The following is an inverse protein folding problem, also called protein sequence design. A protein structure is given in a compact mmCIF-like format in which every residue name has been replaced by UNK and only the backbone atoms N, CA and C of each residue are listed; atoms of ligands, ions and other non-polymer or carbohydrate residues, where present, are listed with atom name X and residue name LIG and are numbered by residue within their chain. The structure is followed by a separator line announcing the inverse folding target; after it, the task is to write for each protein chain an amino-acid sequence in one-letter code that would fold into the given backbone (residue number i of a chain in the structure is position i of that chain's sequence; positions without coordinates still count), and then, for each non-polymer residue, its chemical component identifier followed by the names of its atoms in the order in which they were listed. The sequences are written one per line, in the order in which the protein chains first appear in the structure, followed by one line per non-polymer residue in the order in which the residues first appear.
data_IF_420759576863
#
_entry.id   IF_420759576863
#
_cell.length_a   1.000
_cell.length_b   1.000
_cell.length_c   1.000
_cell.angle_alpha   90.00
_cell.angle_beta   90.00
_cell.angle_gamma   90.00
#
_symmetry.space_group_name_H-M   'P 1'
#
loop_
_entity.id
_entity.type
_entity.pdbx_description
1 polymer ?
#
# COMPACT_ATOMS: atom_id res chain seq x y z
N UNK A 1 35.19 -8.92 19.17
CA UNK A 1 34.54 -7.75 18.15
C UNK A 1 33.88 -6.78 18.37
N UNK A 2 34.58 -5.32 18.59
CA UNK A 2 33.73 -4.48 18.99
C UNK A 2 32.93 -4.37 18.64
N UNK A 3 31.16 -4.06 19.45
CA UNK A 3 30.40 -3.69 18.68
C UNK A 3 30.27 -2.86 17.01
N UNK A 4 29.93 -3.28 16.35
CA UNK A 4 29.46 -2.49 15.35
C UNK A 4 28.31 -1.12 15.24
N UNK A 5 28.96 -0.14 15.21
CA UNK A 5 28.18 1.18 15.15
C UNK A 5 28.09 1.65 14.04
N UNK A 6 26.26 1.92 13.60
CA UNK A 6 25.93 2.28 12.38
C UNK A 6 25.52 3.57 12.27
N UNK A 7 25.38 4.60 11.76
CA UNK A 7 24.50 5.59 11.29
C UNK A 7 23.12 4.91 11.05
N UNK A 8 22.17 6.02 11.37
CA UNK A 8 20.97 5.55 10.82
C UNK A 8 20.64 5.38 9.68
N UNK A 9 21.01 6.21 8.35
CA UNK A 9 21.13 5.89 7.20
C UNK A 9 21.23 4.25 6.38
N UNK A 10 22.64 4.24 7.65
CA UNK A 10 23.19 2.83 7.41
C UNK A 10 22.62 1.65 7.55
N UNK A 11 21.99 1.60 8.93
CA UNK A 11 20.87 0.98 8.96
C UNK A 11 19.45 0.52 8.44
N UNK A 12 18.77 1.65 7.92
CA UNK A 12 17.80 1.57 7.13
C UNK A 12 17.82 1.54 5.92
N UNK A 13 19.33 1.49 4.78
CA UNK A 13 19.32 1.29 3.79
C UNK A 13 19.38 -0.21 3.92
N UNK A 14 20.40 -0.51 5.01
CA UNK A 14 20.13 -2.43 4.56
C UNK A 14 18.85 -2.81 4.81
N UNK A 15 17.72 -1.85 5.84
CA UNK A 15 16.45 -2.45 5.65
C UNK A 15 15.54 -2.34 4.38
N UNK A 16 16.02 -1.77 3.80
CA UNK A 16 15.98 -0.75 2.68
C UNK A 16 15.93 -1.97 1.66
N UNK A 17 17.23 -2.69 1.01
CA UNK A 17 17.43 -3.95 0.59
C UNK A 17 16.98 -4.98 0.84
N UNK A 18 16.63 -5.53 1.92
CA UNK A 18 16.28 -6.47 2.78
C UNK A 18 14.88 -6.57 2.28
N UNK A 19 14.37 -5.62 2.58
CA UNK A 19 12.90 -5.50 1.98
C UNK A 19 12.41 -5.64 0.00
N UNK A 20 13.67 -4.93 -0.82
CA UNK A 20 13.34 -5.11 -2.10
C UNK A 20 13.86 -6.53 -2.22
N UNK A 21 14.82 -7.12 -1.60
CA UNK A 21 15.10 -8.46 -2.14
C UNK A 21 14.11 -9.79 -1.62
N UNK A 22 13.49 -9.80 -0.60
CA UNK A 22 12.66 -10.61 -0.18
C UNK A 22 11.29 -10.30 -0.92
N UNK A 23 10.97 -8.78 -1.16
CA UNK A 23 9.38 -8.64 -1.47
C UNK A 23 9.74 -7.91 -3.29
N UNK A 24 10.25 -8.82 -3.82
CA UNK A 24 10.30 -7.71 -5.32
C UNK A 24 8.98 -8.46 -6.09
N UNK A 25 8.22 -9.27 -6.02
CA UNK A 25 7.54 -9.48 -6.90
C UNK A 25 5.91 -8.91 -5.84
N UNK A 26 4.78 -8.28 -7.12
CA UNK A 26 3.96 -7.71 -6.36
C UNK A 26 2.59 -9.15 -5.82
N UNK A 27 1.96 -9.02 -5.05
CA UNK A 27 1.42 -10.17 -4.48
C UNK A 27 -0.25 -9.41 -3.99
N UNK A 28 -0.84 -9.94 -4.38
CA UNK A 28 -2.61 -9.60 -3.84
C UNK A 28 -2.98 -9.60 -2.45
N UNK A 29 -3.12 -8.60 -1.61
CA UNK A 29 -3.85 -8.17 -0.23
C UNK A 29 -4.87 -7.70 0.01
N UNK A 30 -6.00 -8.20 0.71
CA UNK A 30 -7.56 -7.69 1.33
C UNK A 30 -6.51 -6.46 2.62
N UNK A 31 -7.47 -5.45 2.24
CA UNK A 31 -7.27 -4.04 3.00
C UNK A 31 -8.57 -3.24 2.92
N UNK A 32 -8.79 -2.71 4.17
CA UNK A 32 -10.09 -1.43 4.21
C UNK A 32 -8.97 -0.09 3.76
N UNK A 33 -9.69 0.86 2.79
CA UNK A 33 -9.09 2.30 3.06
C UNK A 33 -9.42 2.71 3.99
N UNK A 34 -8.72 3.39 4.89
CA UNK A 34 -8.98 4.23 6.09
C UNK A 34 -8.93 6.05 5.53
N UNK A 35 -8.38 6.16 4.47
CA UNK A 35 -8.12 7.55 3.99
C UNK A 35 -7.56 7.42 2.92
N UNK A 36 -8.18 8.14 2.10
CA UNK A 36 -7.67 8.06 0.32
C UNK A 36 -6.99 10.03 0.67
N UNK A 37 -6.11 10.44 -0.52
CA UNK A 37 -5.89 11.79 -1.04
C UNK A 37 -5.18 11.88 -2.44
N UNK A 38 -5.91 12.59 -3.38
CA UNK A 38 -4.47 12.86 -4.82
C UNK A 38 -3.42 14.08 -4.52
N UNK A 39 -2.46 13.92 -5.01
CA UNK A 39 -1.28 15.04 -4.76
C UNK A 39 -0.49 15.00 -6.18
N UNK A 40 -0.02 15.87 -6.25
CA UNK A 40 0.59 15.80 -7.55
C UNK A 40 0.45 14.71 -8.78
N UNK A 41 -0.89 14.13 -8.80
CA UNK A 41 -1.29 13.11 -9.61
C UNK A 41 -1.43 11.86 -9.17
N UNK A 42 -0.37 11.73 -7.67
CA UNK A 42 -0.30 10.33 -7.04
C UNK A 42 -1.55 10.00 -6.25
N UNK A 43 -2.18 8.78 -5.85
CA UNK A 43 -3.00 8.39 -4.93
C UNK A 43 -2.21 8.41 -3.56
N UNK A 44 -2.50 8.71 -2.65
CA UNK A 44 -2.20 8.24 -1.35
C UNK A 44 -3.40 7.38 -0.32
N UNK A 45 -2.98 6.60 -0.16
CA UNK A 45 -4.11 6.18 0.84
C UNK A 45 -3.24 5.52 2.87
N UNK A 46 -3.98 5.48 3.61
CA UNK A 46 -4.22 4.75 4.92
C UNK A 46 -4.93 3.33 4.69
N UNK A 47 -3.87 2.18 4.58
CA UNK A 47 -4.74 0.82 4.25
C UNK A 47 -5.33 0.04 6.00
N UNK A 48 -5.65 -0.39 6.32
CA UNK A 48 -6.12 -1.27 7.82
C UNK A 48 -6.52 -2.35 7.42
N UNK A 49 -6.59 -3.39 8.29
CA UNK A 49 -7.05 -5.05 8.53
C UNK A 49 -7.25 -4.73 9.84
N UNK A 50 -8.96 -5.33 10.08
CA UNK A 50 -9.78 -5.42 11.22
C UNK A 50 -10.05 -6.88 11.01
N UNK A 51 -9.57 -7.14 12.73
CA UNK A 51 -9.92 -8.81 13.06
C UNK A 51 -11.54 -8.84 13.11
N UNK A 52 -11.89 -10.10 12.43
CA UNK A 52 -13.28 -10.02 11.93
C UNK A 52 -13.83 -10.36 13.04
N UNK A 53 -15.31 -9.70 12.82
CA UNK A 53 -16.36 -9.41 13.94
C UNK A 53 -15.76 -8.38 14.83
N UNK A 54 -14.94 -7.71 14.70
CA UNK A 54 -14.56 -6.45 15.90
C UNK A 54 -13.95 -5.27 14.99
N UNK A 55 -14.07 -3.70 16.14
CA UNK A 55 -12.90 -2.84 15.41
C UNK A 55 -11.90 -3.00 15.66
N UNK A 56 -11.09 -3.84 15.88
CA UNK A 56 -10.14 -3.81 16.65
C UNK A 56 -9.47 -3.87 15.15
N UNK A 57 -8.11 -3.08 14.55
CA UNK A 57 -7.12 -2.92 14.23
C UNK A 57 -5.88 -3.96 14.12
N UNK A 58 -5.31 -4.53 12.98
CA UNK A 58 -4.29 -5.48 13.30
C UNK A 58 -3.36 -5.72 12.32
N UNK A 59 -3.61 -4.58 11.44
CA UNK A 59 -2.35 -4.26 10.29
C UNK A 59 -2.48 -2.78 9.91
N UNK A 60 -2.22 -1.85 9.47
CA UNK A 60 -1.85 -0.75 8.84
C UNK A 60 -0.70 -0.52 8.37
N UNK A 61 -1.10 0.03 7.36
CA UNK A 61 0.55 1.26 6.39
C UNK A 61 0.08 2.20 5.28
N UNK A 62 0.69 2.50 4.89
CA UNK A 62 0.24 3.71 3.70
C UNK A 62 0.60 2.84 2.57
N UNK A 63 -0.30 3.42 1.54
CA UNK A 63 -0.28 2.53 0.39
C UNK A 63 -0.43 3.74 -0.94
N UNK A 64 0.69 3.61 -2.11
CA UNK A 64 0.76 4.71 -3.05
C UNK A 64 0.70 3.96 -4.47
N UNK A 65 -0.73 4.60 -5.27
CA UNK A 65 -0.97 4.60 -6.65
C UNK A 65 0.29 5.85 -6.97
N UNK A 66 1.11 5.87 -7.93
CA UNK A 66 1.99 6.22 -8.64
C UNK A 66 1.09 7.32 -9.76
N UNK A 67 1.38 7.91 -10.25
CA UNK A 67 1.30 9.12 -11.22
C UNK A 67 0.67 8.47 -12.48
N UNK A 68 2.05 7.75 -12.76
CA UNK A 68 1.96 6.73 -13.87
C UNK A 68 1.16 5.86 -14.34
N UNK A 69 0.44 5.08 -13.40
CA UNK A 69 -0.97 4.81 -13.40
C UNK A 69 -1.82 5.05 -12.58
N UNK A 70 -2.22 5.88 -11.28
CA UNK A 70 -2.98 6.55 -10.71
C UNK A 70 -4.89 6.63 -11.89
N UNK A 71 -4.55 7.58 -12.50
CA UNK A 71 -5.45 7.53 -13.30
C UNK A 71 -6.22 6.62 -14.37
N UNK A 72 -4.92 5.58 -15.10
CA UNK A 72 -5.48 4.82 -15.21
C UNK A 72 -6.50 3.69 -14.50
N UNK A 73 -5.90 3.38 -13.12
CA UNK A 73 -6.18 2.13 -12.51
C UNK A 73 -7.14 2.79 -12.15
N UNK A 74 -7.85 3.76 -11.43
CA UNK A 74 -8.94 4.53 -10.93
C UNK A 74 -10.06 4.56 -11.82
N UNK A 75 -9.54 4.83 -12.94
CA UNK A 75 -10.85 4.77 -14.12
C UNK A 75 -11.10 3.36 -14.55
N UNK A 76 -10.61 2.78 -15.07
CA UNK A 76 -10.74 1.19 -14.73
C UNK A 76 -11.21 0.71 -13.87
N UNK A 77 -11.54 0.89 -11.94
CA UNK A 77 -12.31 0.54 -11.30
C UNK A 77 -13.25 0.82 -11.10
N UNK A 78 -13.86 2.36 -11.30
CA UNK A 78 -14.61 2.99 -11.34
C UNK A 78 -15.87 2.54 -12.84
N UNK A 79 -15.10 2.22 -13.90
CA UNK A 79 -15.84 2.27 -14.59
C UNK A 79 -16.34 0.73 -15.24
N UNK A 80 -15.28 -0.30 -14.14
CA UNK A 80 -16.36 -1.72 -13.89
C UNK A 80 -17.07 -2.46 -12.70
N UNK A 81 -16.47 -1.26 -11.47
CA UNK A 81 -17.40 -1.89 -10.28
C UNK A 81 -18.55 -1.17 -10.00
N UNK A 82 -18.66 0.30 -11.28
CA UNK A 82 -19.70 1.32 -10.91
C UNK A 82 -19.38 2.21 -9.54
N UNK A 83 -18.58 2.25 -9.05
CA UNK A 83 -17.61 2.58 -7.68
C UNK A 83 -16.50 3.46 -7.80
N UNK A 84 -16.30 4.91 -6.94
CA UNK A 84 -15.32 5.37 -6.75
C UNK A 84 -14.57 4.59 -5.83
N UNK A 85 -13.31 4.52 -6.02
CA UNK A 85 -12.70 4.61 -4.86
C UNK A 85 -12.57 5.50 -3.47
N UNK A 86 -12.67 4.46 -2.79
CA UNK A 86 -13.68 5.55 -1.29
C UNK A 86 -13.15 5.42 -0.03
N UNK A 87 -12.85 6.00 1.17
CA UNK A 87 -12.91 6.06 2.15
C UNK A 87 -14.22 5.00 2.73
N UNK A 88 -13.14 3.84 3.43
CA UNK A 88 -14.25 2.83 4.06
C UNK A 88 -14.44 1.27 3.30
N UNK A 89 -13.71 1.53 1.98
CA UNK A 89 -14.13 0.35 1.00
C UNK A 89 -13.37 -1.07 1.33
N UNK A 90 -13.52 -1.92 1.40
CA UNK A 90 -12.65 -2.66 1.60
C UNK A 90 -12.44 -3.85 0.39
N UNK A 91 -11.17 -3.87 -0.06
CA UNK A 91 -10.52 -3.55 -1.86
C UNK A 91 -9.55 -5.45 -1.30
N UNK A 92 -9.02 -5.52 -2.66
CA UNK A 92 -8.52 -6.52 -3.13
C UNK A 92 -8.02 -6.08 -4.32
N UNK A 93 -6.32 -5.58 -3.44
CA UNK A 93 -5.16 -4.89 -4.06
C UNK A 93 -4.29 -5.79 -4.30
N UNK A 94 -3.51 -5.44 -5.62
CA UNK A 94 -2.36 -5.80 -6.07
C UNK A 94 -1.06 -4.96 -5.51
N UNK A 95 -0.27 -5.15 -4.43
CA UNK A 95 0.68 -4.73 -3.64
C UNK A 95 2.10 -4.86 -3.56
N UNK A 96 3.30 -4.13 -4.26
CA UNK A 96 4.74 -3.78 -3.86
C UNK A 96 4.96 -3.54 -3.07
N UNK A 97 5.72 -4.40 -1.82
CA UNK A 97 7.06 -3.48 -0.84
C UNK A 97 7.39 -2.42 -1.52
N UNK A 98 7.68 -1.58 -0.39
CA UNK A 98 8.51 -0.53 -0.64
C UNK A 98 8.91 0.23 0.92
N UNK A 99 10.31 0.31 0.99
CA UNK A 99 11.10 0.94 2.10
C UNK A 99 11.61 2.34 1.90
N UNK A 100 11.43 3.57 2.49
CA UNK A 100 11.94 4.39 2.47
C UNK A 100 13.03 4.92 3.98
N UNK A 101 14.39 5.14 3.97
CA UNK A 101 15.04 5.21 4.95
C UNK A 101 14.51 6.50 5.88
N UNK A 102 14.21 7.23 4.98
CA UNK A 102 13.34 8.90 5.25
C UNK A 102 12.00 8.95 5.69
N UNK A 103 10.84 8.06 5.13
CA UNK A 103 9.71 7.84 5.38
C UNK A 103 8.70 6.81 5.65
N UNK A 104 9.75 5.69 6.23
CA UNK A 104 9.39 4.07 6.64
C UNK A 104 8.74 3.58 5.51
N UNK A 105 8.37 2.54 5.86
CA UNK A 105 7.14 1.28 5.08
C UNK A 105 6.12 1.92 4.53
N UNK A 106 5.50 1.59 3.20
CA UNK A 106 4.45 1.62 2.39
C UNK A 106 4.28 0.32 1.89
N UNK A 107 3.11 0.38 0.91
CA UNK A 107 3.25 -0.30 -0.41
C UNK A 107 2.55 0.17 -1.65
N UNK A 108 3.38 -0.36 -3.22
CA UNK A 108 2.78 0.36 -3.76
C UNK A 108 2.17 -0.54 -4.70
N UNK A 109 0.78 0.12 -4.92
CA UNK A 109 -0.74 -0.72 -5.72
C UNK A 109 -0.61 -0.39 -6.67
N UNK A 110 -0.26 -1.58 -7.58
CA UNK A 110 0.00 -2.11 -9.04
C UNK A 110 -1.69 -2.16 -9.91
N UNK A 111 -2.07 -2.54 -8.86
CA UNK A 111 -3.94 -3.21 -9.29
C UNK A 111 -5.10 -3.19 -8.40
N UNK A 112 -5.88 -3.24 -8.82
CA UNK A 112 -7.07 -3.31 -7.88
C UNK A 112 -8.26 -4.12 -8.62
N UNK A 113 -8.62 -4.82 -7.95
CA UNK A 113 -10.26 -6.08 -8.20
C UNK A 113 -10.84 -5.28 -7.86
N UNK A 114 -11.78 -4.92 -9.26
CA UNK A 114 -12.96 -4.32 -9.81
C UNK A 114 -14.11 -4.99 -9.25
N UNK A 115 -14.18 -6.67 -9.14
CA UNK A 115 -15.18 -7.69 -8.85
C UNK A 115 -15.36 -7.79 -7.03
N UNK A 116 -14.13 -7.26 -6.75
CA UNK A 116 -14.36 -7.84 -4.99
C UNK A 116 -15.30 -7.03 -4.24
N UNK A 117 -15.56 -6.15 -4.41
CA UNK A 117 -16.36 -4.60 -3.49
C UNK A 117 -17.80 -4.99 -3.96
N UNK A 118 -18.00 -6.03 -4.96
CA UNK A 118 -19.41 -6.57 -5.49
C UNK A 118 -20.11 -7.55 -4.81
N UNK A 119 -19.02 -7.76 -3.32
CA UNK A 119 -19.40 -9.43 -2.68
C UNK A 119 -19.86 -9.20 -1.17
#
# INVERSE_FOLDING_TARGET
MPDQQLSLSEYLETVQEIVKIAFGDPVWVKAEIRSLNTKSGHCYLELAEKEEGTDKVIASCKGTIWKSTAAKLLYKFQNESGMELSKDLNVLIKVKASFSPQYGFSVNIEDIDSSFTLG
#
